data_IF_770613950248
#
_entry.id   IF_770613950248
#
_cell.length_a   1.000
_cell.length_b   1.000
_cell.length_c   1.000
_cell.angle_alpha   90.00
_cell.angle_beta   90.00
_cell.angle_gamma   90.00
#
_symmetry.space_group_name_H-M   'P 1'
#
loop_
_entity.id
_entity.type
_entity.pdbx_description
1 polymer ?
#
# COMPACT_ATOMS: atom_id res chain seq x y z
N UNK A 1 8.17 8.81 10.75
CA UNK A 1 7.20 8.72 10.88
C UNK A 1 6.40 7.43 10.36
N UNK A 2 7.15 7.41 8.78
CA UNK A 2 6.56 6.25 8.07
C UNK A 2 7.38 4.74 8.13
N UNK A 3 8.29 4.93 9.31
CA UNK A 3 9.25 3.67 9.51
C UNK A 3 9.33 3.37 10.86
N UNK A 4 10.01 2.10 11.21
CA UNK A 4 10.69 1.90 12.20
C UNK A 4 12.02 1.17 12.33
N UNK A 5 12.36 0.16 13.49
CA UNK A 5 13.58 -0.45 12.92
C UNK A 5 13.86 -1.33 11.87
N UNK A 6 12.42 -1.78 11.57
CA UNK A 6 12.13 -3.14 10.63
C UNK A 6 12.00 -2.82 9.27
N UNK A 7 11.24 -1.69 9.41
CA UNK A 7 10.73 -1.75 7.92
C UNK A 7 10.57 -0.21 7.53
N UNK A 8 9.84 0.43 6.52
CA UNK A 8 9.98 1.61 6.10
C UNK A 8 8.87 1.58 4.69
N UNK A 9 8.28 2.71 4.90
CA UNK A 9 6.77 3.02 3.67
C UNK A 9 7.54 3.77 2.89
N UNK A 10 7.41 3.92 1.74
CA UNK A 10 7.92 5.15 0.85
C UNK A 10 6.87 4.97 -0.34
N UNK A 11 6.83 6.27 -1.00
CA UNK A 11 6.22 6.35 -2.49
C UNK A 11 6.56 5.19 -3.52
N UNK A 12 5.47 5.10 -4.37
CA UNK A 12 5.81 4.25 -5.36
C UNK A 12 6.38 5.02 -6.43
N UNK A 13 7.55 4.36 -7.13
CA UNK A 13 8.37 4.98 -8.29
C UNK A 13 8.44 4.07 -9.85
N UNK A 14 8.46 4.82 -10.66
CA UNK A 14 8.64 4.18 -11.83
C UNK A 14 9.48 2.31 -11.84
N UNK A 15 10.23 2.80 -10.64
CA UNK A 15 11.25 1.30 -10.60
C UNK A 15 10.63 0.20 -10.35
N UNK A 16 9.87 0.27 -9.58
CA UNK A 16 8.53 -0.12 -9.08
C UNK A 16 7.42 -1.24 -9.99
N UNK A 17 7.82 -1.11 -11.31
CA UNK A 17 6.74 -1.62 -12.25
C UNK A 17 6.98 -3.32 -11.71
N UNK A 18 8.23 -3.83 -12.39
CA UNK A 18 8.19 -4.89 -12.47
C UNK A 18 8.06 -6.33 -10.98
N UNK A 19 8.52 -5.18 -10.05
CA UNK A 19 7.90 -5.44 -8.93
C UNK A 19 6.54 -5.98 -8.45
N UNK A 20 5.46 -4.96 -8.78
CA UNK A 20 4.27 -4.85 -8.25
C UNK A 20 3.86 -5.65 -9.93
N UNK A 21 4.05 -5.97 -10.95
CA UNK A 21 3.42 -6.73 -11.93
C UNK A 21 3.47 -8.26 -11.49
N UNK A 22 4.99 -8.62 -10.49
CA UNK A 22 4.40 -9.79 -10.39
C UNK A 22 3.57 -10.00 -9.34
N UNK A 23 3.42 -9.10 -8.48
CA UNK A 23 2.30 -9.36 -7.13
C UNK A 23 1.01 -9.10 -7.51
N UNK A 24 0.77 -8.18 -8.40
CA UNK A 24 -0.50 -7.63 -9.04
C UNK A 24 -1.17 -9.53 -10.25
N UNK A 25 -0.04 -10.12 -9.97
CA UNK A 25 -0.59 -11.25 -11.16
C UNK A 25 -0.27 -12.26 -10.84
N UNK A 26 -0.24 -12.53 -9.23
CA UNK A 26 0.05 -13.34 -8.45
C UNK A 26 -1.04 -13.72 -7.41
N UNK A 27 -1.61 -14.91 -8.39
CA UNK A 27 -2.99 -15.23 -8.13
C UNK A 27 -3.17 -15.84 -6.25
N UNK A 28 -2.31 -16.19 -5.81
CA UNK A 28 -2.28 -16.14 -4.60
C UNK A 28 -2.27 -15.18 -3.44
N UNK A 29 -2.27 -13.90 -4.04
CA UNK A 29 -2.05 -12.63 -3.73
C UNK A 29 -3.67 -12.11 -4.11
N UNK A 30 -4.36 -12.51 -4.35
CA UNK A 30 -5.89 -11.94 -5.11
C UNK A 30 -6.97 -11.84 -3.99
N UNK A 31 -6.55 -12.68 -3.04
CA UNK A 31 -7.36 -12.99 -1.80
C UNK A 31 -7.54 -11.71 -1.06
N UNK A 32 -6.13 -11.14 -0.82
CA UNK A 32 -5.96 -10.16 -0.12
C UNK A 32 -5.99 -8.39 -0.92
N UNK A 33 -6.14 -8.81 -2.25
CA UNK A 33 -6.24 -7.44 -2.43
C UNK A 33 -7.75 -7.98 -3.68
N UNK A 34 -7.97 -6.43 -3.99
CA UNK A 34 -9.15 -6.20 -5.10
C UNK A 34 -9.24 -7.10 -6.38
N UNK A 35 -7.76 -7.56 -6.91
CA UNK A 35 -7.48 -7.97 -8.23
C UNK A 35 -8.39 -9.37 -8.80
N UNK A 36 -8.92 -9.44 -9.48
CA UNK A 36 -9.91 -10.73 -9.98
C UNK A 36 -9.34 -10.86 -11.42
N UNK A 37 -8.65 -10.04 -12.25
CA UNK A 37 -7.56 -10.58 -12.93
C UNK A 37 -6.45 -10.34 -13.70
N UNK A 38 -5.79 -10.67 -14.54
CA UNK A 38 -4.55 -9.87 -14.52
C UNK A 38 -4.37 -8.77 -14.99
N UNK A 39 -3.31 -8.15 -14.89
CA UNK A 39 -2.73 -6.68 -15.24
C UNK A 39 -1.25 -6.63 -16.52
N UNK A 40 -1.52 -5.80 -17.27
CA UNK A 40 -0.37 -5.99 -17.88
C UNK A 40 1.08 -5.08 -17.59
N UNK A 41 2.22 -4.79 -18.42
CA UNK A 41 3.10 -4.03 -17.33
C UNK A 41 2.65 -2.46 -17.85
N UNK A 42 1.81 -2.06 -18.68
CA UNK A 42 1.10 -0.89 -18.77
C UNK A 42 0.10 -0.35 -18.70
N UNK A 43 -0.53 -1.13 -17.60
CA UNK A 43 -1.38 -0.83 -17.44
C UNK A 43 -0.67 0.05 -16.09
N UNK A 44 -0.11 -1.08 -15.47
CA UNK A 44 0.63 -0.58 -13.79
C UNK A 44 1.83 0.42 -14.16
N UNK A 45 2.68 0.53 -15.42
CA UNK A 45 3.11 2.12 -15.54
C UNK A 45 2.19 3.06 -15.58
N UNK A 46 0.62 2.96 -16.54
CA UNK A 46 -0.24 3.85 -16.70
C UNK A 46 -0.48 4.91 -15.34
N UNK A 47 -0.45 3.60 -14.13
CA UNK A 47 -1.27 3.75 -13.27
C UNK A 47 0.14 4.76 -12.59
N UNK A 48 0.91 4.19 -12.51
CA UNK A 48 1.84 4.83 -11.84
C UNK A 48 2.62 6.24 -12.65
N UNK A 49 2.59 6.46 -13.58
CA UNK A 49 2.95 7.82 -14.37
C UNK A 49 1.69 8.82 -13.84
N UNK A 50 0.40 8.28 -13.56
CA UNK A 50 -0.96 9.26 -13.00
C UNK A 50 -0.74 9.16 -11.98
N UNK A 51 -0.22 8.32 -11.03
CA UNK A 51 -0.37 8.33 -9.72
C UNK A 51 -0.04 9.73 -9.14
N UNK A 52 -1.14 10.32 -8.23
CA UNK A 52 -0.72 11.39 -7.37
C UNK A 52 -0.85 11.26 -5.73
N UNK A 53 -0.05 11.85 -4.82
CA UNK A 53 -0.30 11.18 -3.91
C UNK A 53 -0.88 11.97 -2.87
N UNK A 54 -1.31 12.53 -3.34
CA UNK A 54 -2.99 13.54 -2.89
C UNK A 54 -4.41 13.14 -2.67
N UNK A 55 -4.26 12.21 -1.36
CA UNK A 55 -5.76 11.33 -1.06
C UNK A 55 -6.38 12.70 -1.06
N UNK A 56 -6.58 13.75 -0.90
CA UNK A 56 -7.97 14.53 -1.16
C UNK A 56 -8.45 14.36 -2.19
N UNK A 57 -7.76 14.50 -3.53
CA UNK A 57 -8.04 14.25 -5.16
C UNK A 57 -8.21 13.05 -5.19
N UNK A 58 -7.58 12.16 -4.96
CA UNK A 58 -7.50 10.42 -6.05
C UNK A 58 -8.37 9.98 -4.70
N UNK A 59 -8.73 10.00 -3.59
CA UNK A 59 -9.63 9.28 -2.70
C UNK A 59 -8.58 7.97 -2.28
N UNK A 60 -7.33 8.01 -2.76
CA UNK A 60 -6.48 6.90 -2.46
C UNK A 60 -4.76 7.36 -2.19
N UNK A 61 -4.05 6.60 -1.25
CA UNK A 61 -2.67 6.48 -1.32
C UNK A 61 -2.46 4.99 -1.05
N UNK A 62 -1.04 4.85 -2.11
CA UNK A 62 -0.40 3.72 -1.62
C UNK A 62 1.04 3.95 -2.02
N UNK A 63 1.67 3.02 -1.08
CA UNK A 63 2.57 2.98 -0.59
C UNK A 63 3.24 1.91 -1.10
N UNK A 64 4.97 1.21 -0.75
CA UNK A 64 5.42 0.40 -0.92
C UNK A 64 5.94 0.29 0.68
N UNK A 65 5.67 -0.85 0.84
CA UNK A 65 6.65 -1.34 1.74
C UNK A 65 8.21 -2.10 1.94
N UNK A 66 9.18 -1.54 2.56
CA UNK A 66 10.72 -1.90 2.34
C UNK A 66 11.31 -2.41 4.02
N UNK A 67 11.98 -3.53 3.33
CA UNK A 67 13.12 -3.59 4.33
C UNK A 67 14.21 -2.27 4.83
N UNK A 68 14.70 -2.30 5.88
CA UNK A 68 16.00 -1.18 5.68
C UNK A 68 16.81 -1.47 4.79
N UNK A 69 16.91 -2.82 4.48
CA UNK A 69 18.49 -2.69 3.28
C UNK A 69 17.35 -1.98 2.07
N UNK A 70 16.13 -1.81 1.44
CA UNK A 70 15.69 -1.31 0.48
C UNK A 70 14.51 -2.27 -0.23
N UNK A 71 14.69 -3.86 -0.09
CA UNK A 71 14.03 -4.34 -0.21
C UNK A 71 12.55 -4.74 -0.20
N UNK A 72 11.50 -4.33 -1.86
CA UNK A 72 10.73 -4.43 -1.35
C UNK A 72 9.44 -5.74 -1.11
N UNK A 73 8.48 -5.29 -0.11
CA UNK A 73 7.96 -6.20 0.62
C UNK A 73 6.66 -6.67 0.31
N UNK A 74 6.08 -5.89 0.84
CA UNK A 74 4.68 -5.63 0.00
C UNK A 74 3.96 -4.10 -0.24
N UNK A 75 2.41 -4.15 -0.23
CA UNK A 75 2.07 -2.29 -0.54
C UNK A 75 1.09 -2.89 0.49
N UNK A 76 0.79 -1.33 1.07
CA UNK A 76 -0.21 -1.12 1.77
C UNK A 76 -0.87 0.39 0.84
N UNK A 77 -2.12 0.06 0.90
CA UNK A 77 -3.01 1.39 0.51
C UNK A 77 -4.14 1.75 1.54
N UNK A 78 -4.26 2.91 1.49
CA UNK A 78 -5.68 3.56 1.94
C UNK A 78 -6.39 4.13 0.58
N UNK A 79 -7.71 3.54 0.80
CA UNK A 79 -8.61 3.63 -0.25
C UNK A 79 -10.24 4.18 0.20
N UNK A 80 -11.04 4.92 -0.54
CA UNK A 80 -12.51 5.24 -0.44
C UNK A 80 -12.01 6.36 1.27
N UNK A 81 -11.10 7.06 0.95
CA UNK A 81 -10.82 8.34 1.68
C UNK A 81 -12.26 9.23 1.68
N UNK A 82 -12.94 9.33 2.82
CA UNK A 82 -14.18 9.94 3.12
C UNK A 82 -13.70 11.50 4.41
N UNK A 83 -13.70 12.40 3.68
CA UNK A 83 -13.26 13.59 4.67
C UNK A 83 -13.84 14.08 5.18
N UNK A 84 -15.13 13.89 4.99
CA UNK A 84 -16.96 14.26 5.61
C UNK A 84 -16.98 13.35 7.05
N UNK A 85 -16.47 12.24 7.23
CA UNK A 85 -16.36 11.31 7.86
C UNK A 85 -15.34 10.96 8.87
N UNK A 86 -13.88 11.58 8.16
CA UNK A 86 -12.43 11.30 8.38
C UNK A 86 -12.03 9.99 8.62
N UNK A 87 -12.45 8.77 7.60
CA UNK A 87 -12.22 7.20 7.30
C UNK A 87 -11.66 7.15 6.66
N UNK A 88 -11.11 5.42 6.50
CA UNK A 88 -10.56 5.37 5.02
C UNK A 88 -10.43 3.85 5.14
N UNK A 89 -10.85 2.74 3.94
CA UNK A 89 -10.61 1.64 4.37
C UNK A 89 -8.86 1.19 4.14
N UNK A 90 -7.99 0.09 4.23
CA UNK A 90 -6.92 -0.32 4.43
C UNK A 90 -6.78 -1.21 3.79
N UNK A 91 -6.24 -1.31 2.82
CA UNK A 91 -5.36 -2.97 1.95
C UNK A 91 -3.63 -2.93 2.76
N UNK A 92 -3.78 -4.65 2.12
CA UNK A 92 -1.85 -4.84 2.81
C UNK A 92 -2.00 -6.16 1.70
N UNK A 93 -1.03 -5.85 0.94
CA UNK A 93 -0.28 -7.20 -0.25
C UNK A 93 1.30 -7.30 0.62
N UNK A 94 1.59 -8.68 1.28
CA UNK A 94 2.60 -9.00 1.65
C UNK A 94 2.56 -9.75 0.59
N UNK A 95 4.37 -10.07 0.13
CA UNK A 95 5.34 -11.02 -0.98
C UNK A 95 5.21 -11.87 0.09
N UNK A 96 4.40 -13.02 -0.72
CA UNK A 96 4.44 -14.72 -0.24
C UNK A 96 5.93 -15.19 0.62
N UNK A 97 7.00 -14.66 -0.45
CA UNK A 97 8.26 -15.13 1.11
C UNK A 97 8.70 -14.08 2.38
N UNK A 98 7.57 -12.91 2.48
CA UNK A 98 8.08 -12.46 3.83
C UNK A 98 6.63 -12.28 4.51
N UNK A 99 5.72 -13.34 4.32
CA UNK A 99 4.36 -13.61 4.73
C UNK A 99 4.59 -14.26 6.97
N UNK A 100 4.10 -13.87 7.43
CA UNK A 100 4.41 -14.58 8.64
C UNK A 100 5.28 -14.13 9.62
N UNK A 101 5.94 -13.18 8.93
CA UNK A 101 7.06 -12.37 9.91
C UNK A 101 6.59 -10.77 10.18
N UNK A 102 5.05 -10.64 10.78
CA UNK A 102 4.83 -9.18 11.39
C UNK A 102 4.84 -7.96 10.79
N UNK A 103 5.44 -8.21 9.18
CA UNK A 103 5.23 -7.26 8.78
C UNK A 103 3.76 -6.37 8.52
N UNK A 104 2.76 -7.19 8.38
CA UNK A 104 1.64 -6.48 8.23
C UNK A 104 1.19 -5.57 9.62
N UNK A 105 1.55 -6.38 10.86
CA UNK A 105 1.00 -6.32 11.88
C UNK A 105 1.53 -4.82 12.10
N UNK A 106 3.25 -4.82 12.02
CA UNK A 106 4.05 -3.20 12.07
C UNK A 106 3.42 -2.70 10.97
N UNK A 107 2.87 -2.85 10.01
CA UNK A 107 2.88 -1.61 8.78
C UNK A 107 1.18 -0.87 8.96
N UNK A 108 0.45 -2.21 9.61
CA UNK A 108 -0.78 -1.30 10.54
C UNK A 108 -0.93 -0.48 11.30
N UNK A 109 0.46 -0.45 12.29
CA UNK A 109 0.54 0.77 13.30
C UNK A 109 1.44 1.51 12.44
N UNK A 110 2.04 1.82 11.80
CA UNK A 110 2.46 2.79 10.91
C UNK A 110 1.27 3.54 10.33
N UNK A 111 0.13 2.92 9.60
CA UNK A 111 -0.45 3.65 8.90
C UNK A 111 -1.70 4.39 9.79
N UNK A 112 -1.83 3.55 11.16
CA UNK A 112 -2.89 4.07 12.19
C UNK A 112 -2.06 5.47 12.07
N UNK A 113 -0.88 5.25 12.97
CA UNK A 113 -0.18 6.62 13.34
C UNK A 113 -0.60 7.92 12.49
N UNK A 114 -0.12 7.69 11.10
CA UNK A 114 -0.17 8.77 10.05
C UNK A 114 -1.33 8.72 9.80
N UNK A 115 -2.17 8.14 9.28
CA UNK A 115 -3.70 8.73 9.41
C UNK A 115 -4.02 9.61 10.39
N UNK A 116 -3.63 9.09 11.82
CA UNK A 116 -4.34 10.07 12.89
C UNK A 116 -3.34 11.25 13.49
N UNK A 117 -2.31 11.45 12.79
CA UNK A 117 -1.15 12.61 12.91
C UNK A 117 -1.24 13.39 11.75
N UNK A 118 -0.91 12.53 10.60
CA UNK A 118 -1.13 13.26 9.34
C UNK A 118 -2.10 14.00 8.44
N UNK A 119 -3.24 12.78 8.41
CA UNK A 119 -4.43 13.13 7.93
C UNK A 119 -5.80 13.43 8.61
N UNK A 120 -5.74 13.23 9.90
CA UNK A 120 -6.42 13.21 10.58
C UNK A 120 -7.90 12.60 10.02
N UNK A 121 -7.19 11.37 10.11
CA UNK A 121 -8.18 10.06 9.82
C UNK A 121 -8.74 9.68 11.10
N UNK A 122 -10.08 9.28 11.56
CA UNK A 122 -9.97 8.71 12.88
C UNK A 122 -10.43 7.47 12.95
N UNK A 123 -10.52 6.73 11.67
CA UNK A 123 -11.23 5.28 11.62
C UNK A 123 -10.92 5.10 10.62
N UNK A 124 -9.60 3.40 10.36
CA UNK A 124 -9.24 2.71 9.78
C UNK A 124 -9.99 1.21 9.81
N UNK A 125 -10.64 0.72 7.97
CA UNK A 125 -11.42 -0.11 8.71
C UNK A 125 -10.49 -1.32 7.65
N UNK A 126 -9.96 -2.32 7.55
CA UNK A 126 -9.44 -3.56 6.98
C UNK A 126 -10.68 -4.21 6.07
N UNK A 127 -10.78 -4.17 4.52
CA UNK A 127 -10.92 -5.37 3.84
C UNK A 127 -10.44 -6.79 3.87
#
# INVERSE_FOLDING_TARGET
>A
MLKNKNIFLRALEPTDISTIYLWENDSRLWKSSSTTAPFTRKQIWDYIQNYSADIYSQRQLRLMICLHDTTPVGLVDLFDFDPRHKRAFVGLLIDPNYQNQGIAGQTMQLMMKYADETLGIHQLAAI
#
